data_IF_707014441065
#
_entry.id   IF_707014441065
#
_cell.length_a   1.000
_cell.length_b   1.000
_cell.length_c   1.000
_cell.angle_alpha   90.00
_cell.angle_beta   90.00
_cell.angle_gamma   90.00
#
_symmetry.space_group_name_H-M   'P 1'
#
loop_
_entity.id
_entity.type
_entity.pdbx_description
1 polymer ?
#
# COMPACT_ATOMS: atom_id res chain seq x y z
N UNK A 1 -29.04 20.81 1.32
CA UNK A 1 -28.45 19.45 1.04
C UNK A 1 -29.42 18.68 1.80
N UNK A 2 -29.42 17.44 0.75
CA UNK A 2 -30.57 16.50 0.83
C UNK A 2 -30.05 14.81 1.84
N UNK A 3 -29.11 14.72 1.92
CA UNK A 3 -28.76 13.79 2.99
C UNK A 3 -27.81 13.89 4.03
N UNK A 4 -27.31 14.78 4.34
CA UNK A 4 -26.52 15.47 6.17
C UNK A 4 -25.46 14.63 6.45
N UNK A 5 -24.95 14.15 5.13
CA UNK A 5 -23.70 13.61 4.95
C UNK A 5 -22.32 14.90 4.05
N UNK A 6 -21.27 15.40 4.74
CA UNK A 6 -20.26 16.20 4.75
C UNK A 6 -19.08 15.83 4.35
N UNK A 7 -18.21 16.40 3.23
CA UNK A 7 -16.71 15.58 3.17
C UNK A 7 -15.89 16.55 4.43
N UNK A 8 -14.91 15.83 5.15
CA UNK A 8 -14.22 16.47 5.94
C UNK A 8 -13.34 17.20 4.85
N UNK A 9 -12.73 18.15 4.86
CA UNK A 9 -11.71 18.80 4.06
C UNK A 9 -10.59 19.01 4.35
N UNK A 10 -10.39 19.14 5.79
CA UNK A 10 -9.10 19.13 5.92
C UNK A 10 -8.31 17.37 5.85
N UNK A 11 -9.50 16.29 6.16
CA UNK A 11 -8.70 14.72 5.65
C UNK A 11 -9.04 14.43 4.10
N UNK A 12 -9.51 15.32 3.53
CA UNK A 12 -9.92 14.55 2.38
C UNK A 12 -8.65 15.16 1.28
N UNK A 13 -8.11 14.20 0.47
CA UNK A 13 -7.27 14.57 -0.51
C UNK A 13 -6.83 14.42 -1.70
N UNK A 14 -6.48 14.90 -2.68
CA UNK A 14 -6.91 14.54 -4.24
C UNK A 14 -5.18 13.97 -4.47
N UNK A 15 -4.99 12.65 -4.77
CA UNK A 15 -3.60 11.50 -5.15
C UNK A 15 -3.41 11.67 -6.28
N UNK A 16 -2.58 12.34 -6.95
CA UNK A 16 -1.73 11.98 -8.66
C UNK A 16 -1.55 10.31 -8.35
N UNK A 17 -2.46 9.17 -9.12
CA UNK A 17 -1.65 8.24 -9.53
C UNK A 17 -0.87 8.09 -10.49
N UNK A 18 0.40 7.96 -10.49
CA UNK A 18 1.52 8.38 -11.38
C UNK A 18 2.26 6.88 -11.99
N UNK A 19 2.01 6.69 -12.99
CA UNK A 19 2.28 5.98 -14.07
C UNK A 19 3.19 6.13 -15.01
N UNK A 20 3.80 5.19 -16.18
CA UNK A 20 4.35 5.87 -17.34
C UNK A 20 3.87 6.69 -17.72
N UNK A 21 2.87 6.76 -18.00
CA UNK A 21 2.03 8.19 -18.77
C UNK A 21 2.36 8.99 -18.37
N UNK A 22 2.23 9.15 -16.92
CA UNK A 22 1.61 10.41 -16.28
C UNK A 22 2.49 10.76 -15.55
N UNK A 23 3.43 11.98 -15.93
CA UNK A 23 5.15 12.11 -15.58
C UNK A 23 4.53 13.55 -14.95
N UNK A 24 3.51 14.04 -14.46
CA UNK A 24 3.50 14.87 -13.44
C UNK A 24 3.95 15.08 -12.01
N UNK A 25 4.26 15.96 -11.48
CA UNK A 25 4.96 15.87 -10.44
C UNK A 25 3.86 16.48 -9.59
N UNK A 26 3.55 15.90 -8.23
CA UNK A 26 2.41 16.42 -7.00
C UNK A 26 2.74 15.95 -5.89
N UNK A 27 2.30 16.51 -4.90
CA UNK A 27 2.39 16.64 -3.49
C UNK A 27 2.33 15.21 -3.03
N UNK A 28 0.86 14.70 -3.37
CA UNK A 28 -0.02 13.39 -2.73
C UNK A 28 0.50 12.32 -4.11
N UNK A 29 1.03 11.70 -3.63
CA UNK A 29 1.36 10.51 -4.87
C UNK A 29 1.31 9.01 -4.19
N UNK A 30 0.60 9.22 -2.59
CA UNK A 30 0.65 7.37 -2.30
C UNK A 30 -0.82 8.04 -1.20
N UNK A 31 -1.24 6.79 -1.07
CA UNK A 31 -2.55 6.59 0.14
C UNK A 31 -2.72 5.34 1.19
N UNK A 32 -3.07 5.35 1.88
CA UNK A 32 -3.53 3.63 2.61
C UNK A 32 -4.44 3.30 2.47
N UNK A 33 -4.70 2.52 2.28
CA UNK A 33 -6.51 2.07 2.13
C UNK A 33 -6.58 0.15 2.58
N UNK A 34 -7.41 0.05 3.14
CA UNK A 34 -7.48 -1.32 3.56
C UNK A 34 -6.13 -2.36 3.78
N UNK A 35 -5.35 -1.24 4.31
CA UNK A 35 -3.45 -2.19 5.09
C UNK A 35 -3.03 -2.14 4.05
N UNK A 36 -3.25 -1.77 2.61
CA UNK A 36 -2.22 -1.24 1.15
C UNK A 36 -1.97 0.12 1.11
N UNK A 37 -0.65 0.40 0.75
CA UNK A 37 -0.27 1.36 0.43
C UNK A 37 -0.61 1.55 -1.12
N UNK A 38 -1.07 2.47 -2.09
CA UNK A 38 -1.35 2.92 -3.17
C UNK A 38 -0.03 4.24 -3.08
N UNK A 39 0.74 3.33 -4.24
CA UNK A 39 1.88 3.94 -5.20
C UNK A 39 2.62 3.55 -6.60
N UNK A 40 3.25 4.68 -6.65
CA UNK A 40 4.08 4.29 -8.13
C UNK A 40 4.98 3.05 -7.85
N UNK A 41 4.86 2.01 -8.84
CA UNK A 41 5.54 0.90 -8.34
C UNK A 41 5.76 0.10 -9.80
N UNK A 42 6.82 -0.54 -9.90
CA UNK A 42 7.44 -1.54 -10.93
C UNK A 42 6.42 -2.66 -11.10
N UNK A 43 5.97 -2.80 -11.93
CA UNK A 43 5.19 -3.94 -12.77
C UNK A 43 5.72 -4.04 -14.52
N UNK A 44 5.53 -6.02 -14.62
CA UNK A 44 5.66 -6.63 -15.57
C UNK A 44 4.35 -6.74 -15.94
N UNK A 45 4.39 -7.03 -17.21
CA UNK A 45 3.58 -6.85 -18.32
C UNK A 45 3.45 -9.03 -19.13
N UNK A 46 2.18 -9.33 -19.24
CA UNK A 46 2.52 -10.39 -20.06
C UNK A 46 3.37 -10.83 -21.04
N UNK A 47 3.94 -9.81 -21.44
CA UNK A 47 5.15 -10.09 -22.48
C UNK A 47 6.81 -9.88 -21.78
N UNK A 48 6.62 -9.64 -20.49
CA UNK A 48 7.86 -9.24 -20.12
C UNK A 48 8.44 -8.28 -20.06
N UNK A 49 7.30 -7.31 -20.09
CA UNK A 49 7.69 -5.42 -20.40
C UNK A 49 7.72 -4.90 -18.91
N UNK A 50 8.63 -4.48 -18.40
CA UNK A 50 8.58 -3.72 -16.99
C UNK A 50 8.30 -2.01 -17.24
N UNK A 51 7.04 -1.78 -16.59
CA UNK A 51 6.85 -0.51 -16.65
C UNK A 51 6.19 -0.13 -14.83
N UNK A 52 5.98 1.23 -15.35
CA UNK A 52 5.71 2.15 -14.10
C UNK A 52 4.17 1.85 -13.72
N UNK A 53 3.50 1.44 -12.54
CA UNK A 53 2.09 1.74 -12.43
C UNK A 53 1.51 2.02 -11.53
N UNK A 54 0.46 2.70 -11.19
CA UNK A 54 -0.13 2.91 -9.54
C UNK A 54 -0.99 1.79 -8.84
N UNK A 55 0.12 0.85 -8.04
CA UNK A 55 -0.15 -0.46 -7.45
C UNK A 55 -0.45 -0.41 -5.83
N UNK A 56 -1.30 -1.56 -5.69
CA UNK A 56 -1.03 -1.51 -3.90
C UNK A 56 0.26 -2.68 -3.52
N UNK A 57 0.81 -2.59 -2.54
CA UNK A 57 1.64 -3.81 -2.00
C UNK A 57 1.02 -3.46 -0.31
N UNK A 58 1.27 -4.65 0.24
CA UNK A 58 0.97 -4.62 1.77
C UNK A 58 1.75 -3.13 2.35
N UNK A 59 1.11 -2.62 3.29
CA UNK A 59 1.06 -1.10 4.13
C UNK A 59 2.49 -1.46 5.38
N UNK A 60 3.09 -0.58 5.39
CA UNK A 60 3.78 -0.32 6.31
C UNK A 60 3.66 -0.61 8.26
N UNK A 61 2.03 -0.23 8.13
CA UNK A 61 1.33 -0.26 9.39
C UNK A 61 1.08 -2.08 9.49
N UNK A 62 0.68 -2.81 8.47
CA UNK A 62 0.26 -3.56 8.19
C UNK A 62 1.57 -4.87 8.19
N UNK A 63 2.87 -4.11 7.69
CA UNK A 63 3.95 -5.07 7.87
C UNK A 63 4.51 -5.59 9.06
N UNK A 64 4.02 -4.20 10.13
CA UNK A 64 5.00 -3.97 11.67
C UNK A 64 4.05 -4.85 12.18
N UNK A 65 2.96 -4.62 12.09
CA UNK A 65 1.98 -5.64 12.99
C UNK A 65 2.30 -6.61 12.83
N UNK A 66 2.04 -7.68 11.43
CA UNK A 66 2.53 -9.03 10.89
C UNK A 66 4.25 -9.37 11.74
N UNK A 67 4.79 -8.76 11.40
CA UNK A 67 6.04 -8.76 11.98
C UNK A 67 6.22 -8.97 13.79
N UNK A 68 5.29 -7.96 14.30
CA UNK A 68 5.33 -8.33 16.00
C UNK A 68 4.40 -9.20 16.19
N UNK A 69 3.59 -9.64 15.29
CA UNK A 69 2.59 -11.04 15.79
C UNK A 69 3.88 -11.96 15.44
N UNK A 70 4.30 -12.15 14.38
CA UNK A 70 5.50 -13.57 14.26
C UNK A 70 6.66 -13.53 15.13
N UNK A 71 7.02 -12.70 15.55
CA UNK A 71 8.12 -12.11 16.95
C UNK A 71 7.47 -12.62 17.98
N UNK A 72 6.43 -12.63 18.44
CA UNK A 72 5.32 -13.22 19.67
C UNK A 72 5.70 -14.66 19.27
N UNK A 73 5.45 -15.38 18.71
CA UNK A 73 5.09 -16.71 18.54
C UNK A 73 6.83 -17.50 18.84
N UNK A 74 7.91 -16.60 19.33
CA UNK A 74 9.14 -16.74 19.32
C UNK A 74 9.58 -17.99 18.80
N UNK A 75 9.65 -18.61 17.60
CA UNK A 75 10.01 -19.76 17.23
C UNK A 75 11.55 -20.07 17.42
N UNK A 76 12.54 -18.93 17.39
CA UNK A 76 13.32 -19.33 17.49
C UNK A 76 13.92 -19.84 18.82
N UNK A 77 12.82 -20.41 20.02
CA UNK A 77 12.88 -21.00 20.90
C UNK A 77 12.51 -22.48 20.92
N UNK A 78 11.95 -23.00 19.79
CA UNK A 78 10.53 -23.79 19.19
C UNK A 78 11.59 -24.71 18.33
N UNK A 79 12.45 -25.77 18.62
CA UNK A 79 13.29 -26.24 17.90
C UNK A 79 12.78 -27.44 17.20
N UNK A 80 11.93 -28.25 17.61
CA UNK A 80 10.94 -29.27 17.20
C UNK A 80 10.96 -29.04 15.15
N UNK A 81 11.27 -29.96 15.34
CA UNK A 81 11.30 -29.87 13.29
C UNK A 81 10.38 -30.75 12.42
N UNK A 82 9.38 -30.87 13.42
CA UNK A 82 8.16 -31.30 12.72
C UNK A 82 6.84 -30.20 11.77
N UNK A 83 7.68 -29.85 10.53
CA UNK A 83 6.86 -29.04 9.92
C UNK A 83 5.88 -30.01 8.96
#
# INVERSE_FOLDING_TARGET
MMFGLELNLEKTRTVYCKDEDRKGNHEYTSFDFLGYTFRPRHAKNKYGKFFTNFLPAIGEKSKKSIRKEVRSWKLQLKPDKNL
#
